data_IF_121303611552
#
_entry.id   IF_121303611552
#
_cell.length_a   1.000
_cell.length_b   1.000
_cell.length_c   1.000
_cell.angle_alpha   90.00
_cell.angle_beta   90.00
_cell.angle_gamma   90.00
#
_symmetry.space_group_name_H-M   'P 1'
#
loop_
_entity.id
_entity.type
_entity.pdbx_description
1 polymer ?
#
# COMPACT_ATOMS: atom_id res chain seq x y z
N UNK A 1 6.17 4.35 -1.40
CA UNK A 1 5.36 5.40 -1.63
C UNK A 1 3.79 5.96 -1.56
N UNK A 2 3.99 7.29 -0.93
CA UNK A 2 2.65 8.05 -0.78
C UNK A 2 2.40 8.55 -1.72
N UNK A 3 1.17 8.63 -2.19
CA UNK A 3 0.36 9.22 -3.02
C UNK A 3 -0.19 10.47 -2.48
N UNK A 4 0.64 11.30 -3.15
CA UNK A 4 0.20 12.69 -2.72
C UNK A 4 -0.94 13.60 -3.48
N UNK A 5 -0.95 13.12 -4.91
CA UNK A 5 -1.84 14.48 -5.77
C UNK A 5 -1.87 12.86 -7.20
N UNK A 6 -3.23 13.11 -7.57
CA UNK A 6 -3.71 11.94 -8.85
C UNK A 6 -3.56 13.23 -9.89
N UNK A 7 -2.90 12.56 -10.83
CA UNK A 7 -2.59 13.32 -11.89
C UNK A 7 -3.70 12.65 -13.25
N UNK A 8 -3.84 13.45 -14.32
CA UNK A 8 -4.98 12.81 -15.57
C UNK A 8 -4.00 11.24 -16.38
N UNK A 9 -4.69 10.80 -16.58
CA UNK A 9 -4.09 9.42 -17.68
C UNK A 9 -3.45 8.12 -16.92
N UNK A 10 -3.97 8.14 -16.12
CA UNK A 10 -3.52 7.26 -14.82
C UNK A 10 -2.43 7.50 -14.61
N UNK A 11 -1.67 8.64 -14.05
CA UNK A 11 -0.33 9.09 -13.08
C UNK A 11 -0.52 9.42 -11.71
N UNK A 12 -0.23 9.35 -11.23
CA UNK A 12 0.44 9.97 -9.70
C UNK A 12 1.73 10.26 -9.03
N UNK A 13 1.89 11.46 -8.51
CA UNK A 13 2.49 12.00 -7.71
C UNK A 13 2.88 11.18 -6.92
N UNK A 14 3.62 10.36 -6.37
CA UNK A 14 4.34 9.57 -5.47
C UNK A 14 5.66 10.30 -4.72
N UNK A 15 5.27 10.60 -3.35
CA UNK A 15 6.41 11.32 -2.19
C UNK A 15 7.03 9.72 -1.31
N UNK A 16 8.53 9.58 -1.68
CA UNK A 16 8.97 9.03 -0.22
C UNK A 16 10.37 9.70 -0.02
N UNK A 17 10.32 10.37 1.40
CA UNK A 17 10.82 10.91 2.17
C UNK A 17 10.78 12.41 1.54
N UNK A 18 11.70 13.29 0.85
CA UNK A 18 12.06 14.37 0.31
C UNK A 18 11.65 14.21 -1.36
N UNK A 19 11.60 13.20 -1.68
CA UNK A 19 11.69 12.70 -2.88
C UNK A 19 10.59 12.32 -3.62
N UNK A 20 9.95 13.17 -4.75
CA UNK A 20 8.95 13.20 -5.43
C UNK A 20 9.17 12.82 -6.85
N UNK A 21 8.36 12.07 -7.14
CA UNK A 21 8.59 11.16 -8.43
C UNK A 21 6.64 10.81 -9.06
N UNK A 22 6.95 11.28 -10.16
CA UNK A 22 5.16 10.89 -10.79
C UNK A 22 5.63 9.77 -11.49
N UNK A 23 4.84 8.95 -11.11
CA UNK A 23 4.51 7.33 -11.12
C UNK A 23 3.30 7.14 -12.48
N UNK A 24 3.27 6.16 -13.59
CA UNK A 24 2.46 5.58 -14.22
C UNK A 24 1.15 4.74 -13.62
N UNK A 25 -0.27 4.73 -12.82
CA UNK A 25 -1.14 3.44 -12.25
C UNK A 25 -1.95 3.01 -12.75
N UNK A 26 -1.27 2.75 -14.34
CA UNK A 26 -2.80 1.89 -15.48
C UNK A 26 -2.97 0.31 -14.75
N UNK A 27 -1.69 0.22 -13.57
CA UNK A 27 -2.46 -1.76 -12.92
C UNK A 27 -3.01 -1.63 -12.18
N UNK A 28 -2.92 0.03 -11.53
CA UNK A 28 -4.01 -0.13 -9.98
C UNK A 28 -5.42 0.79 -10.75
N UNK A 29 -6.31 -0.15 -9.66
CA UNK A 29 -8.00 0.38 -9.31
C UNK A 29 -7.54 1.38 -8.07
N UNK A 30 -8.49 2.38 -8.44
CA UNK A 30 -9.08 3.47 -7.55
C UNK A 30 -7.47 3.49 -6.41
N UNK A 31 -6.71 4.11 -6.73
CA UNK A 31 -5.54 4.97 -6.12
C UNK A 31 -6.04 6.67 -5.97
N UNK A 32 -5.89 6.66 -4.63
CA UNK A 32 -6.36 8.09 -4.55
C UNK A 32 -5.19 8.32 -3.29
N UNK A 33 -5.35 9.71 -3.02
CA UNK A 33 -4.33 10.50 -2.37
C UNK A 33 -4.21 10.20 -0.84
N UNK A 34 -3.40 9.52 -0.56
CA UNK A 34 -3.45 8.93 0.59
C UNK A 34 -2.76 7.35 0.63
N UNK A 35 -2.87 6.67 -0.03
CA UNK A 35 -2.34 5.17 -0.41
C UNK A 35 -0.79 5.49 -0.57
N UNK A 36 -0.49 4.01 0.17
CA UNK A 36 1.01 3.45 -0.32
C UNK A 36 0.99 2.10 -1.53
N UNK A 37 1.92 3.27 -2.21
CA UNK A 37 1.91 1.76 -3.60
C UNK A 37 4.00 1.39 -3.83
N UNK A 38 3.77 0.52 -4.00
CA UNK A 38 5.03 -0.27 -4.39
C UNK A 38 5.25 0.46 -5.88
N UNK A 39 6.66 0.78 -6.06
CA UNK A 39 7.18 1.24 -7.44
C UNK A 39 8.13 0.46 -7.98
N UNK A 40 8.06 0.16 -9.16
CA UNK A 40 9.17 -0.39 -9.98
C UNK A 40 9.39 0.23 -11.65
N UNK A 41 10.61 0.80 -11.75
CA UNK A 41 10.71 1.61 -12.78
C UNK A 41 9.77 2.31 -13.69
N UNK A 42 9.30 3.47 -12.20
CA UNK A 42 8.56 4.04 -12.53
C UNK A 42 6.71 3.62 -12.59
N UNK A 43 6.65 2.31 -12.84
CA UNK A 43 5.44 1.97 -12.41
C UNK A 43 4.56 1.71 -11.15
N UNK A 44 3.51 2.47 -10.34
CA UNK A 44 2.75 1.40 -9.56
C UNK A 44 2.47 0.27 -10.10
N UNK A 45 2.75 -0.66 -9.06
CA UNK A 45 2.42 -2.33 -9.34
C UNK A 45 1.36 -2.87 -8.37
N UNK A 46 1.70 -2.38 -7.35
CA UNK A 46 0.87 -2.98 -6.15
C UNK A 46 -0.12 -1.76 -5.10
N UNK A 47 -1.32 -1.89 -4.46
CA UNK A 47 -1.37 -0.55 -3.69
C UNK A 47 -1.20 -1.38 -2.57
N UNK A 48 -0.24 -0.89 -1.26
CA UNK A 48 -0.53 -0.95 -0.14
C UNK A 48 -1.48 -1.03 0.82
N UNK A 49 -2.31 -1.94 1.20
CA UNK A 49 -3.72 -1.71 1.66
C UNK A 49 -3.08 -2.11 2.90
N UNK A 50 -3.82 -1.30 4.13
CA UNK A 50 -3.75 -1.53 5.34
C UNK A 50 -4.72 -2.66 5.71
N UNK A 51 -5.26 -3.00 5.12
CA UNK A 51 -6.15 -4.15 5.21
C UNK A 51 -5.51 -5.28 5.38
N UNK A 52 -4.31 -5.57 4.61
CA UNK A 52 -3.82 -7.42 4.20
C UNK A 52 -2.53 -7.09 5.60
N UNK A 53 -2.26 -6.17 6.51
CA UNK A 53 -1.64 -5.57 7.22
C UNK A 53 -2.14 -6.03 8.75
N UNK A 54 -3.61 -5.45 8.48
CA UNK A 54 -4.43 -5.96 9.80
C UNK A 54 -4.93 -7.43 9.81
N UNK A 55 -5.06 -7.84 8.54
CA UNK A 55 -5.76 -9.71 8.33
C UNK A 55 -4.57 -10.04 8.39
N UNK A 56 -2.88 -10.01 8.37
CA UNK A 56 -2.22 -10.71 9.33
C UNK A 56 -2.08 -10.37 10.58
N UNK A 57 -1.44 -9.24 11.07
CA UNK A 57 -2.28 -8.84 12.58
C UNK A 57 -3.12 -9.88 13.05
N UNK A 58 -4.44 -9.75 12.68
CA UNK A 58 -5.53 -10.66 13.15
C UNK A 58 -5.23 -11.67 13.46
N UNK A 59 -5.07 -12.68 12.07
CA UNK A 59 -4.23 -14.18 12.24
C UNK A 59 -3.14 -14.31 13.23
N UNK A 60 -2.33 -13.31 13.39
CA UNK A 60 -1.15 -13.71 13.96
C UNK A 60 -1.69 -13.56 15.97
N UNK A 61 -2.65 -13.08 16.17
CA UNK A 61 -3.09 -12.71 17.50
C UNK A 61 -4.09 -14.11 17.69
N UNK A 62 -4.75 -14.35 16.69
CA UNK A 62 -5.57 -15.85 17.06
C UNK A 62 -4.44 -16.67 16.95
N UNK A 63 -3.18 -16.70 16.24
CA UNK A 63 -2.77 -17.98 17.04
C UNK A 63 -1.90 -17.83 18.21
N UNK A 64 -1.84 -16.66 18.60
CA UNK A 64 -0.36 -15.82 19.67
C UNK A 64 -1.93 -16.56 21.04
N UNK A 65 -3.30 -16.20 20.77
CA UNK A 65 -3.97 -16.49 21.90
C UNK A 65 -4.41 -18.18 21.64
N UNK A 66 -4.49 -18.74 20.51
CA UNK A 66 -4.58 -20.40 20.65
C UNK A 66 -3.92 -20.94 21.44
N UNK A 67 -2.57 -20.70 21.20
CA UNK A 67 -1.35 -20.94 22.04
C UNK A 67 -1.25 -20.65 23.57
N UNK A 68 -1.78 -20.21 24.19
CA UNK A 68 -1.82 -19.69 25.51
C UNK A 68 -3.05 -20.91 26.37
N UNK A 69 -4.09 -20.83 25.70
CA UNK A 69 -4.94 -21.54 25.99
C UNK A 69 -5.14 -23.15 26.78
N UNK A 70 -3.12 -24.23 26.38
CA UNK A 70 -3.15 -25.07 26.64
C UNK A 70 -1.73 -25.05 27.37
N UNK A 71 -1.61 -24.57 27.97
CA UNK A 71 -0.62 -24.58 29.34
C UNK A 71 -1.04 -24.86 30.46
#
# INVERSE_FOLDING_TARGET
MKITQILPQQQALALAGDVSLTVATPLLEDVAVGDYVIVHAGFAIEKLSEEAAEETKRLLRELAESNLVRS
#
